data_IF_908314186665
#
_entry.id   IF_908314186665
#
_cell.length_a   1.000
_cell.length_b   1.000
_cell.length_c   1.000
_cell.angle_alpha   90.00
_cell.angle_beta   90.00
_cell.angle_gamma   90.00
#
_symmetry.space_group_name_H-M   'P 1'
#
loop_
_entity.id
_entity.type
_entity.pdbx_description
1 polymer ?
#
# COMPACT_ATOMS: atom_id res chain seq x y z
N UNK A 1 -22.46 33.02 -4.68
CA UNK A 1 -21.16 32.63 -4.95
C UNK A 1 -20.46 31.63 -4.37
N UNK A 2 -20.08 32.39 -2.97
CA UNK A 2 -19.44 32.12 -1.74
C UNK A 2 -19.46 30.25 -1.21
N UNK A 3 -20.86 30.56 -0.91
CA UNK A 3 -21.67 29.23 -0.09
C UNK A 3 -21.18 28.34 -0.97
N UNK A 4 -21.46 28.35 -2.26
CA UNK A 4 -21.75 27.70 -3.74
C UNK A 4 -20.06 26.86 -3.74
N UNK A 5 -19.22 27.78 -3.18
CA UNK A 5 -17.82 27.26 -4.13
C UNK A 5 -17.22 26.76 -2.71
N UNK A 6 -17.14 27.28 -1.39
CA UNK A 6 -16.94 26.80 -0.09
C UNK A 6 -17.95 25.32 -0.14
N UNK A 7 -19.37 24.69 -0.08
CA UNK A 7 -19.11 23.60 -0.23
C UNK A 7 -19.00 22.53 -1.45
N UNK A 8 -18.76 22.92 -2.78
CA UNK A 8 -18.58 22.62 -4.01
C UNK A 8 -16.83 21.79 -3.63
N UNK A 9 -15.72 23.16 -3.17
CA UNK A 9 -14.78 22.81 -2.75
C UNK A 9 -14.42 21.82 -1.29
N UNK A 10 -15.02 21.69 -0.75
CA UNK A 10 -15.14 21.10 0.73
C UNK A 10 -15.81 19.59 0.29
N UNK A 11 -16.64 19.60 -0.61
CA UNK A 11 -17.32 17.81 -1.15
C UNK A 11 -16.11 17.38 -1.73
N UNK A 12 -15.28 18.14 -2.79
CA UNK A 12 -13.68 17.74 -3.08
C UNK A 12 -12.86 17.39 -2.58
N UNK A 13 -12.56 18.00 -1.75
CA UNK A 13 -11.22 18.18 -1.31
C UNK A 13 -11.68 16.68 -0.05
N UNK A 14 -12.58 16.18 0.43
CA UNK A 14 -12.96 14.94 1.59
C UNK A 14 -12.93 13.93 0.46
N UNK A 15 -13.34 14.15 -0.81
CA UNK A 15 -13.50 12.96 -1.70
C UNK A 15 -11.84 12.95 -1.91
N UNK A 16 -10.95 13.47 -2.46
CA UNK A 16 -9.66 13.72 -2.96
C UNK A 16 -8.51 12.67 -1.40
N UNK A 17 -9.15 13.22 -0.47
CA UNK A 17 -8.48 12.93 1.47
C UNK A 17 -9.06 11.63 1.22
N UNK A 18 -10.61 10.97 1.30
CA UNK A 18 -10.48 10.03 2.16
C UNK A 18 -10.65 8.92 0.53
N UNK A 19 -10.84 8.87 -0.89
CA UNK A 19 -10.80 8.24 -1.59
C UNK A 19 -9.49 8.06 -2.15
N UNK A 20 -8.45 9.11 -2.43
CA UNK A 20 -7.08 8.56 -3.40
C UNK A 20 -6.10 9.04 -2.30
N UNK A 21 -5.45 10.01 -1.44
CA UNK A 21 -4.35 10.22 -1.28
C UNK A 21 -3.79 9.13 0.54
N UNK A 22 -4.88 9.22 1.19
CA UNK A 22 -5.04 8.68 2.69
C UNK A 22 -5.04 7.08 2.82
N UNK A 23 -4.14 6.30 2.68
CA UNK A 23 -4.57 5.06 3.49
C UNK A 23 -5.60 4.55 4.39
N UNK A 24 -6.63 3.41 4.29
CA UNK A 24 -6.83 3.03 5.57
C UNK A 24 -5.74 2.31 6.39
N UNK A 25 -5.69 2.74 7.90
CA UNK A 25 -5.50 1.95 8.92
C UNK A 25 -5.39 1.11 9.12
N UNK A 26 -6.43 -0.18 8.79
CA UNK A 26 -7.19 -1.21 9.19
C UNK A 26 -6.13 -1.87 7.84
N UNK A 27 -5.88 -1.27 6.97
CA UNK A 27 -5.23 -2.96 5.74
C UNK A 27 -3.94 -1.84 5.33
N UNK A 28 -3.63 -0.53 5.07
CA UNK A 28 -2.81 0.52 4.98
C UNK A 28 -2.63 0.63 3.25
N UNK A 29 -4.10 0.08 2.48
CA UNK A 29 -4.31 0.33 1.16
C UNK A 29 -5.43 1.63 0.96
N UNK A 30 -4.89 2.66 -0.03
CA UNK A 30 -5.66 3.47 -0.38
C UNK A 30 -7.31 2.59 -1.27
N UNK A 31 -8.29 3.05 -2.00
CA UNK A 31 -9.79 2.47 -2.40
C UNK A 31 -8.93 1.61 -3.76
N UNK A 32 -8.26 2.18 -4.53
CA UNK A 32 -8.09 1.43 -5.99
C UNK A 32 -6.86 0.19 -5.55
N UNK A 33 -5.88 0.85 -4.85
CA UNK A 33 -5.36 -0.27 -4.22
C UNK A 33 -5.91 -1.39 -3.60
N UNK A 34 -7.13 -1.03 -2.68
CA UNK A 34 -7.99 -2.19 -1.72
C UNK A 34 -8.37 -3.23 -3.35
N UNK A 35 -9.13 -2.00 -4.49
CA UNK A 35 -10.13 -2.79 -5.55
C UNK A 35 -9.26 -3.92 -6.25
N UNK A 36 -7.99 -2.91 -6.45
CA UNK A 36 -7.35 -3.98 -7.41
C UNK A 36 -7.03 -5.21 -6.55
N UNK A 37 -6.71 -5.23 -5.22
CA UNK A 37 -6.34 -6.43 -4.80
C UNK A 37 -7.74 -7.56 -4.46
N UNK A 38 -8.62 -6.92 -4.26
CA UNK A 38 -10.08 -7.65 -3.96
C UNK A 38 -10.18 -8.50 -5.62
N UNK A 39 -10.34 -7.54 -6.71
CA UNK A 39 -10.76 -8.14 -7.95
C UNK A 39 -10.28 -9.41 -8.16
N UNK A 40 -8.42 -9.11 -8.15
CA UNK A 40 -7.74 -10.28 -8.30
C UNK A 40 -8.14 -11.62 -7.49
N UNK A 41 -8.35 -11.36 -6.35
CA UNK A 41 -9.02 -12.30 -5.57
C UNK A 41 -10.15 -13.19 -6.09
N UNK A 42 -11.77 -12.27 -6.66
CA UNK A 42 -12.41 -12.58 -7.70
C UNK A 42 -12.22 -13.28 -8.46
N UNK A 43 -11.12 -13.01 -9.19
CA UNK A 43 -10.85 -14.04 -10.58
C UNK A 43 -9.97 -14.95 -10.49
N UNK A 44 -9.65 -15.24 -8.51
CA UNK A 44 -8.99 -16.44 -8.52
C UNK A 44 -7.18 -16.20 -9.22
N UNK A 45 -6.71 -15.58 -8.95
CA UNK A 45 -5.22 -14.98 -9.38
C UNK A 45 -4.28 -15.61 -7.97
N UNK A 46 -4.98 -16.32 -7.34
CA UNK A 46 -4.06 -16.37 -6.12
C UNK A 46 -2.55 -16.83 -6.71
N UNK A 47 -1.45 -16.99 -5.69
CA UNK A 47 -0.10 -16.98 -5.73
C UNK A 47 0.43 -18.23 -6.83
N UNK A 48 -0.84 -19.47 -6.61
CA UNK A 48 -0.24 -20.66 -7.22
C UNK A 48 -1.56 -21.03 -8.97
N UNK A 49 -2.15 -19.95 -8.92
CA UNK A 49 -2.73 -20.01 -10.56
C UNK A 49 -1.75 -19.41 -11.28
N UNK A 50 -2.14 -19.50 -12.42
CA UNK A 50 -1.28 -18.77 -13.61
C UNK A 50 -1.43 -17.41 -13.62
N UNK A 51 -0.61 -16.86 -14.24
CA UNK A 51 -0.49 -15.62 -14.73
C UNK A 51 -1.58 -14.90 -15.69
N UNK A 52 -2.34 -13.91 -15.40
CA UNK A 52 -3.39 -13.38 -16.74
C UNK A 52 -3.11 -11.72 -17.45
N UNK A 53 -3.49 -11.89 -18.09
CA UNK A 53 -2.75 -10.41 -18.65
C UNK A 53 -3.49 -9.23 -17.96
N UNK A 54 -2.57 -8.27 -17.65
CA UNK A 54 -2.95 -7.28 -16.59
C UNK A 54 -4.16 -6.14 -17.08
N UNK A 55 -4.39 -6.35 -18.31
CA UNK A 55 -5.76 -5.47 -18.63
C UNK A 55 -7.20 -6.32 -18.45
N UNK A 56 -6.84 -7.22 -18.54
CA UNK A 56 -8.30 -8.42 -17.76
C UNK A 56 -8.55 -7.59 -16.12
N UNK A 57 -7.40 -7.54 -15.63
CA UNK A 57 -7.50 -7.19 -13.85
C UNK A 57 -7.97 -5.62 -14.25
N UNK A 58 -7.60 -5.02 -14.76
CA UNK A 58 -7.91 -3.56 -14.64
C UNK A 58 -9.21 -3.11 -15.63
N UNK A 59 -9.63 -4.33 -16.64
CA UNK A 59 -10.71 -4.13 -17.35
C UNK A 59 -12.17 -4.41 -15.53
N UNK A 60 -11.80 -5.49 -15.23
CA UNK A 60 -12.91 -6.17 -13.96
C UNK A 60 -12.99 -4.97 -12.94
N UNK A 61 -11.80 -4.50 -12.13
CA UNK A 61 -11.45 -2.83 -11.62
C UNK A 61 -12.31 -2.33 -11.91
N UNK A 62 -12.13 -1.74 -13.30
CA UNK A 62 -13.13 -0.47 -13.63
C UNK A 62 -13.82 -0.76 -13.66
N UNK A 63 -14.79 -1.93 -14.08
CA UNK A 63 -16.10 -2.14 -14.77
C UNK A 63 -16.74 -2.69 -13.36
N UNK A 64 -15.96 -2.84 -12.24
CA UNK A 64 -16.79 -3.39 -11.03
C UNK A 64 -17.02 -2.63 -10.11
N UNK A 65 -15.55 -2.41 -9.57
CA UNK A 65 -15.23 -1.26 -8.21
C UNK A 65 -14.96 0.30 -8.68
N UNK A 66 -14.01 0.51 -9.77
CA UNK A 66 -12.86 1.98 -9.44
C UNK A 66 -13.87 2.69 -10.77
N UNK A 67 -14.77 3.84 -10.84
CA UNK A 67 -14.99 4.17 -11.97
C UNK A 67 -14.11 5.56 -12.52
N UNK A 68 -12.95 5.17 -12.76
CA UNK A 68 -11.73 6.25 -12.96
C UNK A 68 -10.88 6.10 -14.00
N UNK A 69 -10.24 6.18 -14.38
CA UNK A 69 -8.80 6.20 -15.38
C UNK A 69 -8.44 4.87 -15.66
N UNK A 70 -7.84 4.21 -16.33
CA UNK A 70 -7.70 3.01 -16.56
C UNK A 70 -5.69 3.14 -16.49
N UNK A 71 -5.62 4.07 -17.12
CA UNK A 71 -3.61 4.56 -16.44
C UNK A 71 -3.57 4.66 -15.25
N UNK A 72 -4.45 5.54 -14.24
CA UNK A 72 -3.90 4.97 -12.75
C UNK A 72 -4.17 4.35 -12.24
N UNK A 73 -5.47 3.54 -12.36
CA UNK A 73 -5.62 1.99 -11.94
C UNK A 73 -4.24 0.89 -12.36
N UNK A 74 -3.78 0.91 -13.18
CA UNK A 74 -2.72 0.44 -13.96
C UNK A 74 -0.87 0.90 -13.51
N UNK A 75 -0.88 2.17 -13.32
CA UNK A 75 -0.05 2.43 -12.45
C UNK A 75 0.24 2.01 -11.41
N UNK A 76 -1.27 2.00 -10.34
CA UNK A 76 -1.15 1.12 -9.24
C UNK A 76 -0.87 0.06 -8.76
N UNK A 77 -1.28 -0.48 -10.08
CA UNK A 77 -1.08 -2.17 -10.18
C UNK A 77 0.36 -2.53 -10.35
N UNK A 78 0.68 -1.19 -11.38
CA UNK A 78 2.57 -1.50 -11.42
C UNK A 78 3.62 -1.65 -10.47
N UNK A 79 3.11 -0.05 -9.39
CA UNK A 79 3.62 0.22 -8.21
C UNK A 79 3.57 -0.69 -7.25
N UNK A 80 2.51 -1.37 -6.74
CA UNK A 80 2.29 -2.78 -6.60
C UNK A 80 3.22 -4.33 -6.58
N UNK A 81 3.78 -3.96 -7.88
CA UNK A 81 4.57 -5.53 -8.44
C UNK A 81 6.26 -5.18 -8.48
N UNK A 82 6.10 -3.63 -8.50
CA UNK A 82 7.52 -3.44 -8.22
C UNK A 82 8.31 -3.73 -7.33
N UNK A 83 8.99 -4.56 -7.15
CA UNK A 83 9.88 -5.21 -5.88
C UNK A 83 11.20 -3.87 -5.29
N UNK A 84 11.64 -3.10 -6.00
CA UNK A 84 12.16 -1.76 -5.82
C UNK A 84 11.17 -0.61 -5.13
N UNK A 85 9.74 -0.71 -5.35
CA UNK A 85 8.90 0.20 -4.98
C UNK A 85 8.61 0.13 -4.08
N UNK A 86 8.15 -1.07 -3.63
CA UNK A 86 6.91 -2.14 -2.74
C UNK A 86 8.07 -2.82 -1.91
N UNK A 87 8.30 -2.83 -0.67
CA UNK A 87 9.12 -3.92 0.63
C UNK A 87 8.65 -5.25 -0.18
N UNK A 88 7.16 -5.27 0.49
CA UNK A 88 6.46 -6.76 0.39
C UNK A 88 5.45 -6.68 -1.21
N UNK A 89 5.84 -7.34 -2.77
CA UNK A 89 5.14 -6.44 -3.63
C UNK A 89 3.78 -7.82 -3.20
N UNK A 90 2.38 -6.93 -3.39
CA UNK A 90 0.83 -7.93 -3.59
C UNK A 90 0.82 -8.42 -4.96
N UNK A 91 1.39 -7.94 -5.53
CA UNK A 91 1.36 -8.68 -7.54
C UNK A 91 2.66 -9.11 -7.32
N UNK A 92 2.77 -10.24 -8.41
CA UNK A 92 3.49 -10.83 -8.94
C UNK A 92 3.49 -10.89 -9.91
N UNK A 93 4.63 -10.26 -11.19
CA UNK A 93 4.32 -9.97 -12.66
C UNK A 93 4.86 -10.51 -13.69
N UNK A 94 4.57 -10.51 -14.71
CA UNK A 94 5.45 -11.45 -15.81
C UNK A 94 5.34 -10.59 -17.21
N UNK A 95 6.52 -10.23 -17.38
CA UNK A 95 6.92 -9.12 -18.90
C UNK A 95 7.29 -7.78 -17.83
N UNK A 96 7.58 -6.89 -18.72
CA UNK A 96 8.38 -5.49 -18.32
C UNK A 96 7.54 -4.97 -17.15
N UNK A 97 7.69 -4.84 -16.86
CA UNK A 97 7.89 -3.64 -15.38
C UNK A 97 7.89 -3.10 -14.48
N UNK A 98 9.04 -2.55 -15.64
CA UNK A 98 10.00 -1.18 -15.10
C UNK A 98 11.21 -1.86 -14.77
N UNK A 99 11.97 -0.70 -14.15
CA UNK A 99 13.53 -0.86 -13.86
C UNK A 99 13.66 0.29 -13.00
N UNK A 100 14.38 0.18 -11.67
CA UNK A 100 15.16 0.65 -10.64
C UNK A 100 15.42 1.92 -11.30
N UNK A 101 16.27 1.94 -12.65
CA UNK A 101 16.67 3.44 -13.02
C UNK A 101 15.43 4.15 -13.86
N UNK A 102 14.58 3.65 -14.33
CA UNK A 102 13.48 4.07 -14.67
C UNK A 102 11.94 3.41 -14.32
N UNK A 103 11.42 3.58 -13.17
CA UNK A 103 10.20 2.63 -12.86
C UNK A 103 9.25 2.84 -13.91
N UNK A 104 9.32 4.23 -14.65
CA UNK A 104 8.56 4.38 -15.32
C UNK A 104 8.03 3.85 -16.40
N UNK A 105 9.13 3.22 -16.99
CA UNK A 105 9.69 2.67 -18.03
C UNK A 105 8.98 0.88 -18.23
N UNK A 106 7.45 1.17 -17.95
CA UNK A 106 6.72 -0.21 -17.84
C UNK A 106 6.19 -0.38 -19.43
N UNK A 107 5.95 -2.01 -19.48
CA UNK A 107 5.09 -2.26 -20.47
C UNK A 107 3.67 -2.11 -20.39
N UNK A 108 3.00 -1.82 -21.77
CA UNK A 108 1.45 -1.66 -21.41
C UNK A 108 0.88 -2.85 -20.87
N UNK A 109 -0.29 -2.57 -20.03
CA UNK A 109 -1.40 -3.82 -19.55
C UNK A 109 -1.63 -4.55 -20.38
N UNK A 110 -1.39 -4.94 -21.58
CA UNK A 110 -1.88 -6.02 -22.71
C UNK A 110 -0.32 -6.83 -23.20
N UNK A 111 0.55 -6.54 -22.53
CA UNK A 111 1.63 -6.94 -22.37
C UNK A 111 1.83 -7.70 -21.28
N UNK A 112 1.68 -7.40 -19.71
CA UNK A 112 2.03 -7.73 -18.96
C UNK A 112 0.91 -8.55 -18.87
N UNK A 113 1.57 -9.52 -17.54
CA UNK A 113 0.72 -10.61 -16.66
C UNK A 113 1.16 -10.42 -15.43
N UNK A 114 -0.15 -10.87 -14.56
CA UNK A 114 -0.02 -10.76 -12.96
C UNK A 114 -0.62 -11.74 -12.37
N UNK A 115 -0.19 -12.18 -11.00
CA UNK A 115 -1.31 -12.97 -9.94
C UNK A 115 -0.56 -12.30 -8.37
N UNK A 116 -1.30 -12.59 -7.55
CA UNK A 116 -1.35 -12.17 -6.17
C UNK A 116 0.46 -12.89 -6.09
N UNK A 117 0.76 -12.12 -4.79
CA UNK A 117 2.08 -12.67 -3.94
C UNK A 117 1.52 -13.72 -3.13
N UNK A 118 2.36 -14.46 -2.32
CA UNK A 118 1.88 -15.02 -1.28
C UNK A 118 1.62 -14.17 0.05
N UNK A 119 2.34 -13.03 -0.17
CA UNK A 119 2.07 -11.64 0.89
C UNK A 119 0.81 -11.04 1.11
N UNK A 120 0.14 -10.86 -0.46
CA UNK A 120 -1.02 -10.71 -0.12
C UNK A 120 -2.56 -11.51 0.24
N UNK A 121 -1.96 -12.90 0.66
CA UNK A 121 -2.93 -13.88 1.90
C UNK A 121 -2.64 -13.36 3.06
N UNK A 122 -2.23 -12.41 3.68
CA UNK A 122 -2.15 -12.09 4.66
C UNK A 122 -3.49 -10.65 5.04
N UNK A 123 -3.90 -10.53 3.43
CA UNK A 123 -4.73 -9.23 3.40
C UNK A 123 -6.39 -10.42 2.99
N UNK A 124 -6.15 -11.05 2.30
CA UNK A 124 -7.28 -11.57 2.05
C UNK A 124 -7.45 -13.19 2.80
N UNK A 125 -7.02 -14.31 3.33
CA UNK A 125 -7.40 -15.21 3.66
C UNK A 125 -8.36 -15.07 4.71
N UNK A 126 -8.52 -14.10 5.33
CA UNK A 126 -10.34 -14.42 6.24
C UNK A 126 -11.14 -13.17 5.65
N UNK A 127 -11.14 -13.10 4.06
CA UNK A 127 -11.99 -11.89 3.79
C UNK A 127 -13.21 -12.61 4.03
N UNK A 128 -13.08 -13.64 3.45
CA UNK A 128 -14.47 -14.92 2.99
C UNK A 128 -15.23 -15.30 4.74
N UNK A 129 -14.43 -14.51 5.92
CA UNK A 129 -15.14 -15.28 7.23
C UNK A 129 -16.15 -14.35 8.16
N UNK A 130 -16.99 -12.91 7.17
CA UNK A 130 -17.50 -12.35 8.19
C UNK A 130 -16.58 -11.68 8.82
N UNK A 131 -15.03 -11.39 8.76
CA UNK A 131 -14.16 -10.09 9.30
C UNK A 131 -14.61 -9.01 9.03
N UNK A 132 -14.62 -8.38 8.19
CA UNK A 132 -14.80 -7.32 7.50
C UNK A 132 -16.89 -6.64 7.05
N UNK A 133 -16.86 -5.30 7.36
CA UNK A 133 -18.35 -5.03 6.35
C UNK A 133 -17.98 -4.97 4.83
N UNK A 134 -19.23 -5.29 4.05
CA UNK A 134 -19.52 -4.86 2.85
C UNK A 134 -19.57 -3.76 2.44
N UNK A 135 -20.10 -2.93 1.65
CA UNK A 135 -20.51 -1.85 1.11
C UNK A 135 -20.92 -1.98 -0.23
N UNK A 136 -21.94 -1.39 -0.86
CA UNK A 136 -22.53 -1.69 -2.15
C UNK A 136 -21.19 -0.72 -3.19
N UNK A 137 -20.76 -1.11 -4.24
CA UNK A 137 -20.13 -0.88 -5.52
C UNK A 137 -20.84 0.36 -5.97
N UNK A 138 -20.10 1.26 -6.85
CA UNK A 138 -20.05 2.41 -6.82
C UNK A 138 -22.16 2.60 -7.84
N UNK A 139 -22.38 1.52 -8.24
CA UNK A 139 -23.84 1.56 -8.64
C UNK A 139 -24.47 0.68 -8.33
N UNK A 140 -24.29 -0.04 -7.09
CA UNK A 140 -25.05 -0.76 -6.18
C UNK A 140 -25.36 -2.31 -6.70
N UNK A 141 -24.75 -2.90 -7.72
CA UNK A 141 -25.17 -3.97 -8.51
C UNK A 141 -23.86 -5.51 -7.56
N UNK A 142 -23.09 -4.67 -6.97
CA UNK A 142 -22.18 -5.73 -6.08
C UNK A 142 -21.88 -5.29 -5.16
N UNK A 143 -20.96 -5.83 -4.18
CA UNK A 143 -20.68 -5.40 -2.96
C UNK A 143 -19.08 -5.39 -2.85
N UNK A 144 -18.60 -4.56 -2.66
CA UNK A 144 -16.96 -4.70 -2.41
C UNK A 144 -16.52 -4.12 -0.85
N UNK A 145 -15.59 -5.02 -0.83
CA UNK A 145 -15.18 -4.99 0.88
C UNK A 145 -14.71 -3.30 1.46
N UNK A 146 -15.17 -2.95 2.84
CA UNK A 146 -14.61 -1.69 2.70
C UNK A 146 -13.32 -1.40 3.45
N UNK A 147 -12.94 -2.54 3.94
CA UNK A 147 -11.16 -2.74 4.42
C UNK A 147 -10.67 -4.08 4.08
N UNK A 148 -9.62 -4.65 3.74
CA UNK A 148 -9.33 -6.07 4.24
C UNK A 148 -8.76 -6.57 5.41
N UNK A 149 -9.00 -7.65 6.09
CA UNK A 149 -8.81 -8.24 7.49
C UNK A 149 -7.18 -8.74 7.46
N UNK A 150 -6.28 -7.32 7.76
CA UNK A 150 -4.93 -7.70 7.69
C UNK A 150 -4.70 -8.58 8.61
N UNK A 151 -3.63 -9.20 8.44
CA UNK A 151 -3.17 -10.37 9.06
C UNK A 151 -1.81 -9.63 9.91
N UNK A 152 -1.58 -8.81 9.57
CA UNK A 152 -0.23 -7.82 10.15
C UNK A 152 -0.54 -6.27 9.20
N UNK A 153 0.52 -5.24 10.05
CA UNK A 153 0.06 -3.74 9.87
C UNK A 153 0.76 -3.25 8.53
N UNK A 154 -0.11 -3.73 7.37
CA UNK A 154 1.01 -3.27 5.73
C UNK A 154 1.09 -1.97 6.13
N UNK A 155 0.30 -1.40 6.47
CA UNK A 155 0.11 0.15 6.51
C UNK A 155 1.99 0.44 6.45
N UNK A 156 2.94 -0.45 7.93
CA UNK A 156 3.37 -0.12 8.19
C UNK A 156 4.78 -0.49 7.05
N UNK A 157 4.73 -2.29 7.05
CA UNK A 157 5.57 -2.83 5.90
C UNK A 157 5.63 -2.34 4.82
N UNK A 158 4.57 -1.65 4.15
CA UNK A 158 4.70 -1.27 2.88
C UNK A 158 4.53 0.20 2.53
N UNK A 159 4.55 0.99 3.87
CA UNK A 159 4.57 2.20 3.57
C UNK A 159 3.06 2.74 2.60
N UNK A 160 2.98 4.35 2.67
CA UNK A 160 2.15 4.72 1.61
C UNK A 160 2.38 6.49 2.14
N UNK A 161 2.34 6.65 0.50
CA UNK A 161 3.17 8.21 0.15
C UNK A 161 1.53 8.67 -0.85
N UNK A 162 1.24 10.02 -0.35
CA UNK A 162 -0.21 10.74 -1.03
C UNK A 162 0.07 11.87 -0.64
N UNK A 163 -0.82 12.66 -1.68
CA UNK A 163 -0.81 13.75 -1.62
C UNK A 163 -2.48 14.48 -1.76
N UNK A 164 -3.03 15.49 -0.89
CA UNK A 164 -4.84 15.21 -0.85
C UNK A 164 -4.28 16.97 -1.04
N UNK A 165 -5.46 17.57 -0.75
CA UNK A 165 -5.91 18.82 -0.86
C UNK A 165 -5.98 19.56 0.39
N UNK A 166 -4.44 19.90 0.89
CA UNK A 166 -4.25 20.83 2.13
C UNK A 166 -3.24 19.98 2.95
N UNK A 167 -3.21 18.24 2.65
CA UNK A 167 -2.89 17.60 3.57
C UNK A 167 -1.35 16.68 2.85
N UNK A 168 -0.40 15.92 3.31
CA UNK A 168 0.13 14.95 2.90
C UNK A 168 0.44 13.84 3.32
N UNK A 169 0.92 12.53 3.29
CA UNK A 169 1.46 11.55 4.13
C UNK A 169 2.26 10.65 3.71
N UNK A 170 3.37 10.76 3.94
CA UNK A 170 4.99 9.77 3.66
C UNK A 170 4.64 8.81 4.57
N UNK A 171 4.57 7.70 4.47
CA UNK A 171 4.86 6.32 5.54
C UNK A 171 6.28 5.42 4.58
N UNK A 172 7.19 5.46 5.69
CA UNK A 172 8.08 4.54 5.06
C UNK A 172 8.10 3.23 5.29
N UNK A 173 8.57 2.05 4.45
CA UNK A 173 8.48 0.78 4.87
C UNK A 173 9.00 0.41 5.73
N UNK A 174 8.94 -1.04 6.65
CA UNK A 174 9.90 -1.33 7.78
C UNK A 174 10.03 -2.71 8.02
N UNK A 175 10.58 -3.19 8.24
CA UNK A 175 10.84 -4.59 8.28
C UNK A 175 9.83 -5.73 8.96
N UNK A 176 9.14 -6.65 8.45
CA UNK A 176 8.26 -7.34 9.02
C UNK A 176 8.45 -7.98 9.95
N UNK A 177 9.77 -8.72 10.57
CA UNK A 177 9.94 -9.37 11.56
C UNK A 177 9.92 -8.48 12.88
N UNK A 178 10.70 -7.09 12.54
CA UNK A 178 10.52 -6.27 13.83
C UNK A 178 9.32 -5.59 14.13
N UNK A 179 8.32 -5.00 13.15
CA UNK A 179 7.23 -5.15 13.80
C UNK A 179 6.02 -5.93 13.90
N UNK A 180 6.24 -7.33 13.72
CA UNK A 180 5.45 -8.13 14.43
C UNK A 180 6.12 -8.28 15.50
N UNK A 181 7.32 -8.32 15.81
CA UNK A 181 7.67 -8.38 17.51
C UNK A 181 7.47 -7.06 17.73
N UNK A 182 7.72 -5.94 17.68
CA UNK A 182 6.66 -4.95 18.36
C UNK A 182 5.13 -4.85 18.75
N UNK A 183 4.47 -5.44 17.99
CA UNK A 183 3.14 -6.25 17.76
C UNK A 183 2.89 -6.87 19.09
N UNK A 184 3.61 -8.04 19.30
CA UNK A 184 3.87 -8.71 20.16
C UNK A 184 3.96 -8.06 21.57
N UNK A 185 5.14 -7.76 21.15
CA UNK A 185 5.03 -6.32 22.59
C UNK A 185 4.30 -5.59 23.79
N UNK A 186 3.50 -5.46 22.36
CA UNK A 186 2.67 -4.06 22.80
C UNK A 186 1.04 -4.86 23.39
N UNK A 187 0.42 -6.28 22.62
CA UNK A 187 0.13 -6.64 22.98
C UNK A 187 0.12 -7.87 24.42
N UNK A 188 1.34 -7.68 24.60
CA UNK A 188 2.10 -8.55 26.41
C UNK A 188 2.18 -6.77 27.34
N UNK A 189 2.46 -6.20 26.69
CA UNK A 189 2.48 -4.46 27.76
C UNK A 189 1.75 -3.69 27.17
N UNK A 190 0.89 -3.59 27.11
CA UNK A 190 0.04 -2.53 26.22
C UNK A 190 0.33 -1.23 27.00
N UNK A 191 1.06 -0.78 27.80
CA UNK A 191 1.71 0.56 28.37
C UNK A 191 2.86 0.54 28.02
N UNK A 192 3.62 -0.26 27.05
CA UNK A 192 4.99 0.23 26.15
C UNK A 192 4.97 1.58 25.43
N UNK A 193 5.75 1.91 25.97
CA UNK A 193 5.85 3.23 25.32
C UNK A 193 7.14 3.13 23.69
N UNK A 194 6.72 4.72 22.99
CA UNK A 194 7.46 4.21 21.85
C UNK A 194 9.01 3.98 21.69
N UNK A 195 9.51 4.32 23.01
CA UNK A 195 10.80 3.90 23.01
C UNK A 195 10.89 2.08 23.02
N UNK A 196 10.31 1.65 24.10
CA UNK A 196 10.09 0.18 24.29
C UNK A 196 9.50 -0.51 23.07
N UNK A 197 8.92 0.04 22.30
CA UNK A 197 8.85 -0.41 20.92
C UNK A 197 9.95 -0.55 20.11
N UNK A 198 10.62 0.83 19.87
CA UNK A 198 11.94 0.73 19.14
C UNK A 198 12.98 0.13 19.44
N UNK A 199 12.98 -0.71 20.62
CA UNK A 199 13.92 -1.58 21.00
C UNK A 199 13.54 -3.18 19.89
N UNK A 200 12.33 -3.32 19.27
CA UNK A 200 12.38 -4.21 18.42
C UNK A 200 12.38 -3.40 16.85
N UNK A 201 12.31 -1.84 16.73
CA UNK A 201 12.12 -1.66 15.57
C UNK A 201 13.02 -0.25 15.26
N UNK A 202 14.17 -1.03 14.90
CA UNK A 202 15.34 -0.37 14.41
C UNK A 202 15.48 0.55 13.39
N UNK A 203 14.27 1.01 12.38
CA UNK A 203 13.89 1.90 11.71
C UNK A 203 13.61 1.51 10.29
N UNK A 204 13.12 2.15 9.58
CA UNK A 204 12.78 1.61 8.13
C UNK A 204 13.74 0.82 7.33
N UNK A 205 12.86 0.15 5.98
CA UNK A 205 13.35 -1.13 6.07
C UNK A 205 13.35 -0.65 4.26
N UNK A 206 13.71 -0.14 3.50
CA UNK A 206 14.01 0.47 2.12
C UNK A 206 14.11 -0.52 1.42
N UNK A 207 13.55 -1.33 0.23
CA UNK A 207 13.85 -2.01 -0.80
C UNK A 207 15.24 -1.95 -1.70
N UNK A 208 16.47 -1.80 -0.91
CA UNK A 208 17.83 -1.60 -1.28
C UNK A 208 18.90 -1.55 -0.18
N UNK A 209 20.02 -2.26 -0.51
CA UNK A 209 21.03 -1.95 0.23
C UNK A 209 21.84 -0.80 0.94
N UNK A 210 21.06 0.26 0.36
CA UNK A 210 22.03 1.63 0.81
C UNK A 210 21.41 1.88 2.43
N UNK A 211 22.38 2.29 2.86
CA UNK A 211 22.57 2.65 4.41
C UNK A 211 21.52 4.05 4.72
N UNK A 212 20.89 3.44 6.02
CA UNK A 212 19.69 4.90 6.55
C UNK A 212 21.37 5.77 7.62
N UNK A 213 21.36 6.82 6.85
CA UNK A 213 22.77 7.10 7.80
C UNK A 213 22.15 8.57 9.04
N UNK A 214 21.11 8.27 8.99
CA UNK A 214 19.84 9.07 10.36
C UNK A 214 20.45 8.80 11.75
N UNK A 215 21.08 9.14 12.35
CA UNK A 215 21.09 8.87 14.01
C UNK A 215 19.94 8.44 14.51
N UNK A 216 20.05 7.79 15.52
CA UNK A 216 18.83 6.93 16.01
C UNK A 216 18.05 7.65 17.10
N UNK A 217 18.87 8.61 17.74
CA UNK A 217 17.68 9.73 18.36
C UNK A 217 16.81 10.66 17.10
N UNK A 218 17.42 10.45 16.17
CA UNK A 218 16.16 11.32 15.25
C UNK A 218 15.15 10.73 14.87
N UNK A 219 15.28 9.60 14.64
CA UNK A 219 14.77 8.42 14.23
C UNK A 219 13.52 8.58 15.56
N UNK A 220 14.04 8.09 16.77
CA UNK A 220 13.01 7.74 17.89
C UNK A 220 12.01 9.70 17.30
N UNK A 221 13.11 10.33 17.84
CA UNK A 221 12.10 11.61 17.59
C UNK A 221 11.12 11.61 16.45
N UNK A 222 11.34 10.82 15.23
CA UNK A 222 10.08 11.08 14.08
C UNK A 222 9.20 9.57 14.66
N UNK A 223 9.56 8.86 15.24
CA UNK A 223 8.23 8.24 15.08
C UNK A 223 7.23 8.54 16.81
N UNK A 224 7.71 9.27 18.06
CA UNK A 224 7.32 9.92 18.55
C UNK A 224 6.28 11.02 17.81
N UNK A 225 6.73 11.99 17.16
CA UNK A 225 6.13 13.32 16.15
C UNK A 225 5.37 12.74 15.49
N UNK A 226 5.24 11.61 14.97
CA UNK A 226 4.99 11.23 13.46
C UNK A 226 5.65 12.19 11.90
N UNK A 227 6.31 12.96 12.52
CA UNK A 227 6.98 14.00 11.31
C UNK A 227 8.79 14.00 11.64
N UNK A 228 9.29 14.34 10.08
CA UNK A 228 10.86 14.48 9.98
C UNK A 228 11.10 14.02 8.79
N UNK A 229 12.34 13.48 9.06
CA UNK A 229 13.31 13.20 7.28
C UNK A 229 14.13 12.23 8.14
N UNK A 230 13.99 11.38 6.54
CA UNK A 230 15.29 10.04 6.42
C UNK A 230 16.64 10.70 5.45
N UNK A 231 17.57 10.07 5.75
CA UNK A 231 18.93 10.01 5.08
C UNK A 231 19.25 9.07 4.99
N UNK A 232 19.15 8.53 3.10
CA UNK A 232 20.27 7.59 2.71
C UNK A 232 21.10 7.53 1.78
N UNK A 233 22.32 6.81 2.18
CA UNK A 233 23.73 6.79 1.17
C UNK A 233 23.63 5.55 0.51
N UNK A 234 24.13 5.26 -0.47
CA UNK A 234 24.96 4.58 -1.29
C UNK A 234 26.13 3.79 -0.68
N UNK A 235 26.09 2.59 -0.77
CA UNK A 235 27.09 1.46 -0.51
C UNK A 235 28.16 1.48 -1.62
N UNK A 236 29.54 1.37 -1.01
CA UNK A 236 30.87 1.27 -2.23
C UNK A 236 31.31 0.96 -1.87
N UNK A 237 32.59 0.27 -2.23
CA UNK A 237 34.03 0.02 -1.54
C UNK A 237 35.16 0.03 -2.53
N UNK A 238 36.03 0.47 -2.08
CA UNK A 238 37.70 0.77 -2.54
C UNK A 238 37.89 -0.92 -3.59
N UNK A 239 38.10 -1.24 -4.44
CA UNK A 239 38.88 -2.05 -5.73
C UNK A 239 40.33 -2.14 -5.84
#
# INVERSE_FOLDING_TARGET
MGRFAEKAYLDYSMYVILDRALPALADGLKPVQRRIVYAMSELGLNAAAKYKKSARTVGDVLGKFHPHGDSACYEAMVLMAQDFSYRYPLIDGQGNWGAQDDPKSFAAMRYTESRLTRYAQLLLAELGQGTVDWVPNFDGTLEEPSVMPARLPNMLLNGASGIAVGMATDIPPHNLKEVASACIRLLEEPKATVVDLCEHIQGPDYPTDAEIITPRADILSIYETGKGSLRMRATWEVE
#
